data_IF_506131976214
#
_entry.id   IF_506131976214
#
_cell.length_a   1.000
_cell.length_b   1.000
_cell.length_c   1.000
_cell.angle_alpha   90.00
_cell.angle_beta   90.00
_cell.angle_gamma   90.00
#
_symmetry.space_group_name_H-M   'P 1'
#
loop_
_entity.id
_entity.type
_entity.pdbx_description
1 polymer ?
#
# COMPACT_ATOMS: atom_id res chain seq x y z
N UNK A 1 0.94 15.41 46.61
CA UNK A 1 -0.87 15.98 46.45
C UNK A 1 -1.37 14.42 47.45
N UNK A 2 -1.98 14.82 47.93
CA UNK A 2 -3.26 13.38 48.32
C UNK A 2 -3.78 13.28 47.19
N UNK A 3 -3.71 12.00 46.72
CA UNK A 3 -4.82 11.33 45.76
C UNK A 3 -6.42 11.37 46.03
N UNK A 4 -7.15 12.04 45.55
CA UNK A 4 -8.62 11.92 46.04
C UNK A 4 -9.33 11.10 44.96
N UNK A 5 -10.40 10.40 45.83
CA UNK A 5 -11.59 9.55 44.52
C UNK A 5 -12.72 10.42 44.77
N UNK A 6 -13.20 10.65 43.67
CA UNK A 6 -14.34 11.46 43.92
C UNK A 6 -15.78 10.56 43.76
N UNK A 7 -16.91 10.95 44.43
CA UNK A 7 -18.29 9.99 44.72
C UNK A 7 -18.61 9.81 43.14
N UNK A 8 -17.98 10.33 42.03
CA UNK A 8 -18.53 10.05 40.80
C UNK A 8 -17.18 9.10 40.16
N UNK A 9 -16.96 8.66 40.54
CA UNK A 9 -15.34 7.72 40.28
C UNK A 9 -14.33 8.70 39.88
N UNK A 10 -14.09 9.67 39.78
CA UNK A 10 -13.07 10.64 39.16
C UNK A 10 -11.80 10.60 39.88
N UNK A 11 -10.58 10.53 39.60
CA UNK A 11 -9.07 10.11 40.73
C UNK A 11 -8.74 12.01 40.42
N UNK A 12 -8.57 12.65 41.43
CA UNK A 12 -7.61 14.03 41.38
C UNK A 12 -6.43 13.65 42.12
N UNK A 13 -5.27 14.32 41.36
CA UNK A 13 -4.59 14.57 41.93
C UNK A 13 -2.96 13.53 41.65
N UNK A 14 -3.28 12.92 40.76
CA UNK A 14 -2.60 11.76 40.06
C UNK A 14 -1.48 12.70 38.93
N UNK A 15 -0.23 12.80 39.37
CA UNK A 15 0.50 13.27 38.34
C UNK A 15 0.84 12.36 37.27
N UNK A 16 1.22 12.88 36.35
CA UNK A 16 2.38 12.00 35.23
C UNK A 16 3.07 10.64 35.56
N UNK A 17 2.61 9.78 35.35
CA UNK A 17 3.76 8.71 35.98
C UNK A 17 3.20 8.33 37.81
N UNK A 18 1.77 8.89 37.89
CA UNK A 18 1.66 8.36 39.08
C UNK A 18 0.89 6.75 39.43
N UNK A 19 0.85 5.92 38.20
CA UNK A 19 0.13 4.80 38.47
C UNK A 19 1.74 3.99 38.02
N UNK A 20 1.79 3.05 39.00
CA UNK A 20 2.81 2.23 39.14
C UNK A 20 2.91 1.44 37.58
N UNK A 21 3.48 1.00 37.46
CA UNK A 21 4.59 -0.30 36.02
C UNK A 21 3.12 -1.73 36.45
N UNK A 22 2.65 -1.60 35.49
CA UNK A 22 1.68 -2.37 35.53
C UNK A 22 -0.11 -2.60 35.94
N UNK A 23 -0.54 -1.26 36.55
CA UNK A 23 -1.33 -0.83 37.06
C UNK A 23 -2.45 -1.07 35.88
N UNK A 24 -1.72 -0.36 34.72
CA UNK A 24 -2.95 -0.18 33.26
C UNK A 24 -3.01 -1.53 32.93
N UNK A 25 -3.43 -2.53 32.31
CA UNK A 25 -3.31 -3.73 31.65
C UNK A 25 -4.40 -3.41 30.51
N UNK A 26 -4.38 -4.61 29.40
CA UNK A 26 -5.30 -4.19 29.02
C UNK A 26 -6.74 -4.59 28.47
N UNK A 27 -7.00 -5.17 29.77
CA UNK A 27 -8.56 -5.19 30.40
C UNK A 27 -9.03 -3.50 30.75
N UNK A 28 -8.39 -2.74 31.20
CA UNK A 28 -8.39 -1.72 31.27
C UNK A 28 -8.42 -0.35 31.24
N UNK A 29 -7.59 -0.83 29.50
CA UNK A 29 -7.97 0.16 28.90
C UNK A 29 -9.12 0.30 27.71
N UNK A 30 -9.92 1.38 27.43
CA UNK A 30 -10.87 1.44 26.50
C UNK A 30 -10.31 1.14 24.84
N UNK A 31 -10.98 0.51 24.58
CA UNK A 31 -10.64 -0.20 22.88
C UNK A 31 -10.62 2.14 22.08
N UNK A 32 -9.47 2.11 21.82
CA UNK A 32 -8.98 3.63 21.74
C UNK A 32 -7.99 4.53 22.53
N UNK A 33 -7.87 3.86 23.62
CA UNK A 33 -7.59 4.86 24.38
C UNK A 33 -5.99 4.91 24.51
N UNK A 34 -5.55 4.62 23.13
CA UNK A 34 -4.33 4.92 23.06
C UNK A 34 -4.29 4.88 21.35
N UNK A 35 -4.75 6.61 20.91
CA UNK A 35 -4.77 7.42 19.60
C UNK A 35 -3.88 7.37 19.51
N UNK A 36 -3.28 7.34 18.30
CA UNK A 36 -1.51 7.21 17.35
C UNK A 36 -1.05 8.60 18.02
N UNK A 37 -1.30 9.62 18.35
CA UNK A 37 -0.95 10.39 18.50
C UNK A 37 0.34 10.11 20.20
N UNK A 38 -0.44 8.67 20.72
CA UNK A 38 0.24 8.58 21.95
C UNK A 38 0.83 7.77 21.84
N UNK A 39 1.09 7.05 21.13
CA UNK A 39 1.90 6.03 20.29
C UNK A 39 3.20 6.20 20.31
N UNK A 40 4.21 5.84 20.23
CA UNK A 40 5.36 6.40 20.19
C UNK A 40 5.91 5.69 18.76
N UNK A 41 7.06 6.79 18.11
CA UNK A 41 7.41 6.78 16.76
C UNK A 41 7.63 5.51 16.21
N UNK A 42 7.39 5.02 15.24
CA UNK A 42 7.48 3.62 14.66
C UNK A 42 6.49 2.60 15.22
N UNK A 43 5.47 3.21 15.77
CA UNK A 43 4.20 2.54 16.23
C UNK A 43 2.94 2.27 14.58
N UNK A 44 2.27 1.32 14.03
CA UNK A 44 1.31 1.25 13.83
C UNK A 44 0.23 1.98 14.09
N UNK A 45 -0.67 3.24 13.76
CA UNK A 45 -1.27 3.69 13.70
C UNK A 45 -2.54 2.75 13.54
N UNK A 46 -2.58 2.91 12.00
CA UNK A 46 -3.95 2.26 11.25
C UNK A 46 -3.07 1.41 10.34
N UNK A 47 -4.47 0.17 10.01
CA UNK A 47 -3.39 -0.94 8.48
C UNK A 47 -4.99 -0.60 7.77
N UNK A 48 -4.53 -0.72 6.47
CA UNK A 48 -5.84 -0.96 5.54
C UNK A 48 -5.28 -2.01 4.52
N UNK A 49 -5.98 -3.03 4.35
CA UNK A 49 -5.53 -3.91 3.79
C UNK A 49 -6.55 -4.79 2.35
N UNK A 50 -6.24 -4.94 1.82
CA UNK A 50 -6.92 -5.53 0.59
C UNK A 50 -6.62 -6.86 -0.70
N UNK A 51 -7.14 -7.55 -0.80
CA UNK A 51 -6.76 -8.95 -1.93
C UNK A 51 -7.11 -8.32 -2.80
N UNK A 52 -6.90 -8.65 -4.21
CA UNK A 52 -7.72 -8.65 -5.50
C UNK A 52 -7.22 -9.66 -5.66
N UNK A 53 -8.89 -10.16 -6.73
CA UNK A 53 -8.90 -11.40 -7.56
C UNK A 53 -8.19 -11.25 -8.55
N UNK A 54 -8.02 -12.32 -9.09
CA UNK A 54 -7.09 -12.13 -10.21
C UNK A 54 -8.24 -11.89 -11.89
N UNK A 55 -7.64 -10.89 -12.28
CA UNK A 55 -8.35 -11.23 -14.05
C UNK A 55 -8.29 -12.08 -14.50
N UNK A 56 -9.85 -12.00 -15.07
CA UNK A 56 -10.73 -13.28 -16.02
C UNK A 56 -9.51 -13.62 -17.13
N UNK A 57 -9.38 -14.98 -17.48
CA UNK A 57 -9.16 -15.08 -18.65
C UNK A 57 -9.16 -15.04 -20.11
N UNK A 58 -10.47 -14.12 -20.17
CA UNK A 58 -11.08 -13.47 -21.29
C UNK A 58 -10.65 -12.30 -21.86
N UNK A 59 -10.40 -11.34 -20.26
CA UNK A 59 -10.23 -10.08 -20.79
C UNK A 59 -9.18 -9.94 -21.60
N UNK A 60 -9.03 -9.03 -22.62
CA UNK A 60 -8.07 -7.81 -23.26
C UNK A 60 -8.36 -6.89 -22.90
N UNK A 61 -8.91 -6.22 -21.40
CA UNK A 61 -8.84 -4.98 -21.28
C UNK A 61 -7.83 -4.49 -20.38
N UNK A 62 -6.86 -4.97 -19.82
CA UNK A 62 -5.08 -4.84 -19.41
C UNK A 62 -4.71 -5.14 -20.03
N UNK A 63 -4.57 -4.11 -21.03
CA UNK A 63 -3.00 -4.01 -22.21
C UNK A 63 -2.28 -2.59 -21.47
N UNK A 64 -1.27 -3.03 -20.64
CA UNK A 64 -0.08 -1.93 -20.92
C UNK A 64 0.35 -1.55 -22.43
N UNK A 65 -0.11 -0.75 -23.05
CA UNK A 65 0.42 -0.25 -24.56
C UNK A 65 1.21 0.90 -24.59
N UNK A 66 2.09 0.50 -25.76
CA UNK A 66 2.88 1.66 -26.41
C UNK A 66 3.89 2.65 -25.53
N UNK A 67 4.11 2.27 -24.07
CA UNK A 67 4.82 3.21 -23.57
C UNK A 67 3.73 3.98 -22.48
N UNK A 68 2.68 3.22 -22.69
CA UNK A 68 1.91 4.41 -21.83
C UNK A 68 1.75 3.38 -20.68
N UNK A 69 1.51 3.96 -19.41
CA UNK A 69 0.78 3.17 -18.09
C UNK A 69 -0.36 3.53 -18.22
N UNK A 70 -0.85 2.33 -18.34
CA UNK A 70 -2.30 1.78 -17.80
C UNK A 70 -3.00 1.28 -16.64
N UNK A 71 -3.63 1.53 -15.36
CA UNK A 71 -4.18 1.00 -14.62
C UNK A 71 -4.71 -0.79 -14.54
N UNK A 72 -4.09 -0.88 -13.73
CA UNK A 72 -4.49 -2.49 -13.04
C UNK A 72 -5.39 -2.89 -12.26
N UNK A 73 -6.23 -1.64 -11.95
CA UNK A 73 -7.37 -2.02 -10.74
C UNK A 73 -6.64 -2.69 -9.46
N UNK A 74 -5.83 -2.20 -9.09
CA UNK A 74 -5.23 -2.56 -8.07
C UNK A 74 -5.09 -0.84 -7.21
N UNK A 75 -5.97 -0.91 -6.43
CA UNK A 75 -5.99 0.65 -5.89
C UNK A 75 -6.74 0.69 -4.67
N UNK A 76 -6.06 1.08 -3.56
CA UNK A 76 -6.42 1.18 -2.29
C UNK A 76 -6.50 2.56 -1.26
N UNK A 77 -6.99 3.10 -0.55
CA UNK A 77 -7.12 4.14 -0.29
C UNK A 77 -6.99 4.25 1.56
N UNK A 78 -6.05 5.03 2.15
CA UNK A 78 -6.34 5.57 3.58
C UNK A 78 -6.25 6.87 3.81
N UNK A 79 -6.73 7.51 5.01
CA UNK A 79 -6.68 8.53 5.08
C UNK A 79 -5.82 8.48 6.28
N UNK A 80 -4.80 9.10 6.34
CA UNK A 80 -4.14 9.44 7.73
C UNK A 80 -4.56 10.22 8.79
N UNK A 81 -4.43 9.54 9.83
CA UNK A 81 -4.79 10.64 10.76
C UNK A 81 -3.63 11.91 11.93
N UNK A 82 -2.34 11.59 11.04
CA UNK A 82 -1.40 12.10 11.55
C UNK A 82 -0.60 12.91 10.28
N UNK A 83 -0.46 14.19 10.06
CA UNK A 83 0.16 14.96 9.15
C UNK A 83 1.82 14.78 9.01
N UNK A 84 2.40 14.14 10.13
CA UNK A 84 3.93 13.68 10.06
C UNK A 84 4.01 12.19 10.58
N UNK A 85 3.16 11.33 10.35
CA UNK A 85 3.26 10.02 10.06
C UNK A 85 3.43 9.49 8.35
N UNK A 86 4.25 8.48 8.65
CA UNK A 86 4.41 7.70 7.28
C UNK A 86 3.46 6.62 6.77
N UNK A 87 3.13 6.57 5.68
CA UNK A 87 2.63 5.77 5.08
C UNK A 87 3.60 4.28 4.08
N UNK A 88 3.75 2.96 4.76
CA UNK A 88 4.14 2.02 4.45
C UNK A 88 3.63 0.95 3.43
N UNK A 89 3.75 1.06 2.31
CA UNK A 89 2.99 0.39 1.04
C UNK A 89 4.00 -0.58 0.85
N UNK A 90 3.03 -1.93 1.21
CA UNK A 90 3.82 -3.50 0.78
C UNK A 90 2.34 -4.04 -0.17
N UNK A 91 2.41 -4.12 -1.51
CA UNK A 91 1.94 -4.98 -2.56
C UNK A 91 2.90 -6.14 -3.07
N UNK A 92 2.17 -6.66 -3.02
CA UNK A 92 2.68 -8.29 -3.93
C UNK A 92 1.79 -8.22 -4.89
N UNK A 93 2.39 -9.67 -6.06
CA UNK A 93 1.27 -10.25 -6.58
C UNK A 93 2.04 -11.02 -7.41
N UNK A 94 1.48 -11.65 -8.82
CA UNK A 94 1.42 -12.49 -9.51
C UNK A 94 0.78 -12.04 -10.96
N UNK A 95 2.01 -11.62 -12.12
CA UNK A 95 1.42 -11.31 -13.17
C UNK A 95 1.79 -12.25 -14.38
N UNK A 96 1.20 -12.48 -15.42
CA UNK A 96 0.52 -13.17 -16.41
C UNK A 96 1.36 -11.89 -17.63
N UNK A 97 3.00 -12.05 -18.07
CA UNK A 97 3.22 -11.42 -19.51
C UNK A 97 2.84 -12.85 -20.95
N UNK A 98 2.77 -12.53 -22.14
CA UNK A 98 2.44 -12.72 -23.06
C UNK A 98 2.73 -12.00 -24.64
N UNK A 99 3.67 -12.71 -24.87
CA UNK A 99 4.41 -12.06 -26.57
C UNK A 99 4.49 -13.11 -27.13
N UNK A 100 3.84 -12.52 -29.23
CA UNK A 100 4.16 -13.37 -30.28
C UNK A 100 5.03 -12.79 -30.98
N UNK A 101 6.17 -11.96 -30.76
CA UNK A 101 7.27 -12.07 -31.46
C UNK A 101 8.33 -12.63 -31.06
N UNK A 102 9.69 -12.19 -31.49
CA UNK A 102 10.91 -12.62 -31.30
C UNK A 102 11.54 -11.44 -30.37
N UNK A 103 10.93 -9.96 -30.70
CA UNK A 103 11.84 -9.20 -30.51
C UNK A 103 11.64 -9.37 -28.65
N UNK A 104 12.52 -8.44 -28.07
CA UNK A 104 12.67 -8.39 -26.94
C UNK A 104 11.50 -7.32 -26.14
N UNK A 105 10.40 -7.46 -24.83
CA UNK A 105 9.57 -6.54 -24.65
C UNK A 105 9.79 -6.80 -23.00
N UNK A 106 10.02 -5.28 -22.94
CA UNK A 106 9.73 -5.10 -21.50
C UNK A 106 8.70 -4.66 -20.60
N UNK A 107 8.75 -5.21 -19.54
CA UNK A 107 7.42 -5.12 -18.81
C UNK A 107 7.56 -4.19 -17.47
N UNK A 108 6.54 -3.18 -17.35
CA UNK A 108 7.31 -2.16 -16.44
C UNK A 108 6.02 -2.52 -15.38
N UNK A 109 5.83 -2.05 -14.11
CA UNK A 109 4.86 -2.35 -12.94
C UNK A 109 5.55 -0.71 -12.31
N UNK A 110 4.35 -0.15 -11.90
CA UNK A 110 4.62 1.40 -10.69
C UNK A 110 3.65 1.14 -10.17
N UNK A 111 4.60 1.70 -8.68
CA UNK A 111 3.24 2.14 -7.22
C UNK A 111 3.22 3.18 -7.63
N UNK A 112 2.18 4.11 -7.52
CA UNK A 112 1.88 5.42 -7.65
C UNK A 112 0.89 6.05 -6.62
N UNK A 113 1.06 7.33 -5.94
CA UNK A 113 -0.18 7.58 -5.05
C UNK A 113 -0.92 8.94 -5.68
N UNK A 114 -1.63 9.35 -5.61
CA UNK A 114 -2.44 10.79 -5.85
C UNK A 114 -3.48 11.34 -4.47
N UNK A 115 -3.04 11.66 -3.51
CA UNK A 115 -3.72 12.91 -2.72
C UNK A 115 -4.87 13.22 -2.98
N UNK A 116 -5.88 13.21 -2.45
CA UNK A 116 -7.31 13.95 -2.70
C UNK A 116 -6.97 15.50 -3.25
N UNK A 117 -7.58 15.50 -4.41
CA UNK A 117 -8.08 16.98 -5.15
C UNK A 117 -6.43 17.48 -5.62
N UNK A 118 -4.85 16.14 -5.44
CA UNK A 118 -3.63 16.81 -6.02
C UNK A 118 -3.38 15.69 -7.03
N UNK A 119 -2.03 16.05 -7.59
CA UNK A 119 -1.44 15.35 -8.68
C UNK A 119 -0.71 13.89 -8.30
N UNK A 120 -0.49 13.39 -9.65
CA UNK A 120 -0.31 11.87 -9.31
C UNK A 120 1.17 11.73 -8.87
N UNK A 121 1.94 11.08 -8.46
CA UNK A 121 3.21 11.41 -7.77
C UNK A 121 3.50 9.30 -8.36
N UNK A 122 5.34 8.99 -8.62
CA UNK A 122 5.52 7.78 -8.55
C UNK A 122 6.40 7.57 -7.35
N UNK A 123 6.19 6.43 -6.54
CA UNK A 123 6.74 6.20 -5.47
C UNK A 123 7.85 5.00 -5.58
N UNK A 124 7.77 4.27 -6.89
CA UNK A 124 8.36 3.08 -7.21
C UNK A 124 8.02 2.75 -8.58
N UNK A 125 9.17 2.07 -9.50
CA UNK A 125 8.62 1.34 -10.79
C UNK A 125 9.69 0.00 -10.53
N UNK A 126 9.32 -0.91 -11.04
CA UNK A 126 10.23 -2.36 -11.43
C UNK A 126 10.17 -2.48 -12.88
N UNK A 127 11.26 -2.83 -13.15
CA UNK A 127 11.34 -3.65 -14.62
C UNK A 127 11.39 -5.37 -14.35
N UNK A 128 10.16 -5.81 -15.40
CA UNK A 128 10.12 -7.14 -15.43
C UNK A 128 10.66 -7.16 -17.19
N UNK A 129 12.01 -8.39 -17.62
CA UNK A 129 12.42 -8.80 -19.10
C UNK A 129 11.94 -9.67 -19.56
N UNK A 130 11.41 -9.44 -20.41
CA UNK A 130 10.93 -10.73 -21.36
C UNK A 130 12.02 -11.22 -22.83
N UNK A 131 12.95 -11.26 -22.38
CA UNK A 131 14.09 -11.78 -22.99
C UNK A 131 13.81 -12.94 -24.57
N UNK A 132 14.14 -12.64 -25.95
CA UNK A 132 14.09 -13.32 -26.35
C UNK A 132 14.24 -15.04 -26.34
N UNK A 133 13.01 -16.02 -26.30
CA UNK A 133 13.33 -17.05 -26.15
C UNK A 133 12.88 -18.19 -27.20
N UNK A 134 13.14 -17.34 -28.76
CA UNK A 134 12.47 -18.26 -30.25
C UNK A 134 11.52 -17.51 -30.63
N UNK A 135 11.15 -18.08 -31.68
CA UNK A 135 9.87 -17.72 -32.88
C UNK A 135 8.86 -18.57 -32.25
N UNK A 136 8.25 -18.29 -30.60
CA UNK A 136 7.21 -18.49 -30.27
C UNK A 136 6.71 -18.22 -29.19
N UNK A 137 5.52 -18.22 -29.55
CA UNK A 137 4.33 -17.57 -28.59
C UNK A 137 5.09 -17.90 -27.16
N UNK A 138 4.98 -17.12 -26.50
CA UNK A 138 5.89 -17.09 -25.08
C UNK A 138 5.02 -16.50 -23.37
N UNK A 139 4.83 -17.44 -22.90
CA UNK A 139 3.46 -16.97 -21.36
C UNK A 139 4.52 -16.87 -20.14
N UNK A 140 4.99 -15.77 -19.95
CA UNK A 140 5.55 -15.43 -18.79
C UNK A 140 4.39 -15.26 -17.56
N UNK A 141 5.17 -16.00 -16.16
CA UNK A 141 4.42 -15.82 -15.09
C UNK A 141 5.62 -15.00 -14.47
N UNK A 142 5.03 -13.99 -13.61
CA UNK A 142 6.02 -13.74 -12.97
C UNK A 142 5.20 -13.25 -10.82
N UNK A 143 6.36 -13.12 -10.09
CA UNK A 143 5.60 -12.47 -9.04
C UNK A 143 6.64 -11.51 -8.81
N UNK A 144 6.04 -10.43 -8.28
CA UNK A 144 6.20 -9.27 -7.79
C UNK A 144 6.17 -8.75 -6.39
N UNK A 145 7.00 -7.56 -6.10
CA UNK A 145 7.00 -6.94 -4.86
C UNK A 145 7.28 -5.81 -5.05
N UNK A 146 6.52 -4.51 -4.90
CA UNK A 146 7.22 -3.44 -4.25
C UNK A 146 6.23 -2.57 -2.52
N UNK A 147 7.90 -2.26 -2.05
CA UNK A 147 7.89 -1.81 -1.14
C UNK A 147 8.04 -0.31 -1.10
N UNK A 148 7.37 0.67 -0.05
CA UNK A 148 7.86 1.83 -0.02
C UNK A 148 7.02 2.59 0.79
N UNK A 149 8.02 3.61 1.65
CA UNK A 149 7.76 4.54 2.91
C UNK A 149 7.50 6.06 1.73
N UNK A 150 6.48 6.29 2.64
CA UNK A 150 5.99 7.59 1.87
C UNK A 150 5.49 8.69 2.80
N UNK A 151 6.16 9.87 2.96
CA UNK A 151 6.20 11.13 3.63
C UNK A 151 4.84 11.83 3.02
N UNK A 152 4.02 11.88 3.79
CA UNK A 152 2.87 12.22 2.60
C UNK A 152 2.63 14.17 3.42
N UNK A 153 2.56 14.03 4.32
CA UNK A 153 2.56 15.67 5.24
C UNK A 153 0.91 15.92 4.75
N UNK A 154 0.34 15.24 4.91
CA UNK A 154 -1.28 15.56 4.97
C UNK A 154 -1.96 14.74 5.89
N UNK A 155 -3.30 14.89 6.33
CA UNK A 155 -4.82 13.98 6.62
C UNK A 155 -5.80 14.13 5.71
N UNK A 156 -5.29 14.57 4.40
CA UNK A 156 -6.36 14.13 3.11
C UNK A 156 -6.45 12.75 2.84
N UNK A 157 -7.35 12.13 2.02
CA UNK A 157 -7.28 10.80 1.63
C UNK A 157 -6.26 10.57 0.39
N UNK A 158 -5.47 9.77 0.72
CA UNK A 158 -4.47 8.86 -0.46
C UNK A 158 -4.62 8.24 -1.06
N UNK A 159 -4.95 7.64 -2.04
CA UNK A 159 -4.96 6.68 -2.86
C UNK A 159 -3.85 6.04 -3.57
N UNK A 160 -3.31 4.75 -3.24
CA UNK A 160 -1.89 4.56 -3.95
C UNK A 160 -3.08 3.23 -4.84
N UNK A 161 -2.02 3.43 -6.00
CA UNK A 161 -2.11 1.90 -7.48
C UNK A 161 -1.45 1.27 -8.20
N UNK A 162 -1.36 0.53 -8.13
CA UNK A 162 -0.51 0.11 -9.26
C UNK A 162 -0.90 -0.03 -10.67
N UNK A 163 0.15 0.56 -11.57
CA UNK A 163 -0.32 0.87 -12.94
C UNK A 163 1.16 -0.32 -13.66
N UNK A 164 0.70 -0.31 -15.04
CA UNK A 164 1.52 -1.31 -15.78
C UNK A 164 1.76 -0.33 -17.33
N UNK A 165 2.63 -1.03 -18.05
CA UNK A 165 3.19 -0.80 -19.39
C UNK A 165 4.05 -1.98 -20.23
N UNK A 166 4.02 -2.07 -21.44
CA UNK A 166 4.78 -2.89 -22.12
C UNK A 166 5.94 -1.90 -22.95
N UNK A 167 6.95 -1.65 -23.33
CA UNK A 167 7.94 -1.22 -23.87
C UNK A 167 7.51 -1.24 -25.74
N UNK A 168 6.42 -1.92 -26.16
CA UNK A 168 5.97 -1.85 -26.93
C UNK A 168 4.47 -3.06 -27.34
N UNK A 169 3.60 -2.23 -28.23
CA UNK A 169 2.28 -2.37 -28.10
C UNK A 169 2.02 -3.69 -29.04
N UNK A 170 2.72 -3.51 -29.73
CA UNK A 170 1.86 -4.62 -30.49
C UNK A 170 2.50 -5.68 -30.67
N UNK A 171 2.82 -6.53 -29.53
CA UNK A 171 2.97 -8.16 -29.87
C UNK A 171 3.19 -8.52 -27.88
N UNK A 172 2.68 -7.73 -27.18
CA UNK A 172 3.00 -7.96 -25.47
C UNK A 172 1.38 -7.59 -24.95
N UNK A 173 0.98 -8.60 -24.00
CA UNK A 173 -0.19 -8.14 -23.17
C UNK A 173 0.61 -8.26 -21.69
N UNK A 174 0.08 -7.96 -20.86
CA UNK A 174 -0.03 -8.02 -19.14
C UNK A 174 -0.90 -7.65 -18.16
N UNK A 175 -1.42 -9.20 -17.76
CA UNK A 175 -2.48 -8.59 -16.47
C UNK A 175 -2.11 -9.68 -15.24
N UNK A 176 -2.33 -8.65 -13.91
CA UNK A 176 -2.11 -9.41 -13.27
C UNK A 176 -3.03 -11.09 -12.54
N UNK A 177 -2.19 -11.59 -12.05
CA UNK A 177 -3.20 -13.36 -11.20
C UNK A 177 -3.56 -13.10 -10.14
N UNK A 178 -3.79 -12.26 -9.08
CA UNK A 178 -4.09 -12.10 -7.92
C UNK A 178 -2.80 -11.16 -7.25
N UNK A 179 -3.44 -10.45 -6.23
CA UNK A 179 -2.57 -9.54 -5.83
C UNK A 179 -2.95 -9.04 -4.42
N UNK A 180 -2.11 -8.41 -3.36
CA UNK A 180 -2.14 -7.96 -2.40
C UNK A 180 -1.81 -6.58 -2.42
N UNK A 181 -2.59 -5.51 -1.09
CA UNK A 181 -1.84 -4.27 -1.43
C UNK A 181 -2.27 -3.75 0.38
N UNK A 182 -1.17 -3.16 1.03
CA UNK A 182 -1.22 -3.29 2.86
C UNK A 182 -0.51 -1.95 2.80
N UNK A 183 -1.39 -0.91 3.04
CA UNK A 183 -1.30 0.29 3.82
C UNK A 183 -1.13 0.42 5.25
N UNK A 184 0.10 0.62 5.90
CA UNK A 184 0.22 0.94 7.44
C UNK A 184 0.79 2.14 8.00
N UNK A 185 -0.13 2.80 8.63
CA UNK A 185 0.59 4.26 8.96
C UNK A 185 1.06 4.26 10.04
N UNK A 186 2.20 4.61 9.99
CA UNK A 186 3.79 4.22 11.07
C UNK A 186 3.93 5.48 11.42
N UNK A 187 3.48 5.97 13.00
CA UNK A 187 3.92 6.85 13.91
C UNK A 187 5.48 7.63 13.47
N UNK A 188 5.59 9.18 13.31
CA UNK A 188 6.24 9.41 13.07
C UNK A 188 7.11 10.04 14.04
#
# INVERSE_FOLDING_TARGET
MPITINGDGSITGLSVGGLGSGVVNTATLANGAAAGVKLGTGSVIQTVSQTFAPYGDTDDALRGHDGTYSETGITLSITPTVSTSKILVVTTGCSFGYKTSDSQVDYFMRLVVTPSGGSLSELREIEVRMTNMGNTTQRLFDSWSMTSNHDHNTTSALTYKVQHKTSTATYCWARYKGADMHLLEIAG
#
